data_IF_433448679733
#
_entry.id   IF_433448679733
#
_cell.length_a   1.000
_cell.length_b   1.000
_cell.length_c   1.000
_cell.angle_alpha   90.00
_cell.angle_beta   90.00
_cell.angle_gamma   90.00
#
_symmetry.space_group_name_H-M   'P 1'
#
loop_
_entity.id
_entity.type
_entity.pdbx_description
1 polymer ?
#
# COMPACT_ATOMS: atom_id res chain seq x y z
N UNK A 1 4.27 -16.51 -4.30
CA UNK A 1 3.96 -16.74 -2.74
C UNK A 1 3.43 -18.33 -3.12
N UNK A 2 2.66 -18.67 -3.96
CA UNK A 2 2.68 -20.03 -4.15
C UNK A 2 3.50 -21.10 -4.91
N UNK A 3 4.25 -20.61 -5.74
CA UNK A 3 5.21 -20.75 -6.54
C UNK A 3 6.30 -21.13 -6.02
N UNK A 4 6.94 -20.53 -4.54
CA UNK A 4 7.70 -20.40 -3.86
C UNK A 4 7.23 -20.68 -2.63
N UNK A 5 6.28 -22.27 -2.52
CA UNK A 5 5.73 -22.57 -0.93
C UNK A 5 6.61 -23.19 -0.61
N UNK A 6 7.70 -24.36 -1.08
CA UNK A 6 8.80 -24.88 -0.42
C UNK A 6 9.21 -23.72 0.23
N UNK A 7 9.79 -23.24 -0.28
CA UNK A 7 10.66 -21.84 0.61
C UNK A 7 10.05 -21.82 1.71
N UNK A 8 9.00 -21.31 1.43
CA UNK A 8 8.14 -20.27 2.73
C UNK A 8 7.54 -21.23 3.49
N UNK A 9 7.43 -22.53 3.35
CA UNK A 9 6.57 -23.85 4.08
C UNK A 9 8.03 -24.02 5.03
N UNK A 10 9.03 -23.81 4.85
CA UNK A 10 10.53 -24.45 5.93
C UNK A 10 10.27 -23.70 7.45
N UNK A 11 11.12 -24.96 8.26
CA UNK A 11 10.83 -24.53 9.98
C UNK A 11 11.04 -23.21 9.84
N UNK A 12 12.44 -22.74 9.02
CA UNK A 12 13.20 -21.70 10.09
C UNK A 12 13.20 -20.19 8.98
N UNK A 13 11.74 -20.61 8.20
CA UNK A 13 11.87 -19.57 7.12
C UNK A 13 11.56 -18.01 7.91
N UNK A 14 12.81 -17.52 6.74
CA UNK A 14 12.92 -15.92 7.40
C UNK A 14 11.91 -14.87 5.97
N UNK A 15 11.05 -14.35 5.82
CA UNK A 15 10.91 -13.37 4.91
C UNK A 15 11.78 -12.32 4.25
N UNK A 16 11.88 -12.86 3.10
CA UNK A 16 13.13 -11.66 2.38
C UNK A 16 11.97 -10.64 1.65
N UNK A 17 13.18 -9.76 1.44
CA UNK A 17 12.33 -8.32 1.21
C UNK A 17 11.39 -7.94 0.19
N UNK A 18 11.77 -9.38 -0.50
CA UNK A 18 10.33 -9.31 -1.81
C UNK A 18 9.63 -10.28 -1.25
N UNK A 19 9.61 -10.95 -0.44
CA UNK A 19 8.19 -11.59 0.32
C UNK A 19 7.49 -10.14 0.83
N UNK A 20 7.88 -9.57 2.30
CA UNK A 20 7.48 -8.22 2.43
C UNK A 20 6.88 -7.41 1.47
N UNK A 21 7.45 -6.86 0.30
CA UNK A 21 7.44 -6.06 -0.48
C UNK A 21 5.73 -6.73 -1.11
N UNK A 22 5.86 -8.01 -1.59
CA UNK A 22 5.15 -8.19 -2.31
C UNK A 22 3.50 -9.41 -1.25
N UNK A 23 3.58 -9.06 -0.13
CA UNK A 23 2.90 -9.16 1.16
C UNK A 23 1.80 -8.26 1.29
N UNK A 24 0.64 -8.68 0.87
CA UNK A 24 -0.97 -7.93 0.70
C UNK A 24 -0.98 -7.73 2.18
N UNK A 25 -0.93 -6.58 2.77
CA UNK A 25 -2.05 -6.44 3.78
C UNK A 25 -2.39 -4.94 3.30
N UNK A 26 -3.61 -5.02 4.29
CA UNK A 26 -4.38 -3.64 4.17
C UNK A 26 -4.31 -2.49 4.96
N UNK A 27 -4.07 -1.67 4.36
CA UNK A 27 -3.69 -0.11 5.44
C UNK A 27 -4.78 0.34 5.92
N UNK A 28 -5.27 -0.21 7.02
CA UNK A 28 -6.24 0.63 8.00
C UNK A 28 -5.84 1.44 8.95
N UNK A 29 -4.75 2.05 8.83
CA UNK A 29 -4.53 3.89 9.58
C UNK A 29 -3.72 4.18 8.80
N UNK A 30 -3.70 5.45 8.84
CA UNK A 30 -2.41 6.30 8.64
C UNK A 30 -1.34 6.38 9.19
N UNK A 31 0.13 6.08 7.86
CA UNK A 31 1.26 5.53 8.84
C UNK A 31 1.95 6.86 8.04
N UNK A 32 2.87 7.69 9.02
CA UNK A 32 3.89 8.39 8.61
C UNK A 32 4.81 7.65 8.23
N UNK A 33 5.24 7.87 7.54
CA UNK A 33 7.34 7.32 7.38
C UNK A 33 8.00 8.86 6.94
N UNK A 34 9.13 8.33 7.41
CA UNK A 34 10.63 10.08 7.68
C UNK A 34 11.21 9.09 7.36
N UNK A 35 11.86 9.84 5.64
CA UNK A 35 12.94 9.36 5.72
C UNK A 35 13.41 10.83 4.89
N UNK A 36 15.39 10.05 4.84
CA UNK A 36 16.18 11.50 4.20
C UNK A 36 17.11 11.48 3.41
N UNK A 37 16.86 12.22 2.33
CA UNK A 37 17.77 12.29 1.12
C UNK A 37 18.36 13.20 1.21
N UNK A 38 19.73 13.58 0.95
CA UNK A 38 20.59 14.58 0.52
C UNK A 38 20.48 15.59 1.68
N UNK A 39 20.56 15.32 3.02
CA UNK A 39 20.16 16.39 3.76
C UNK A 39 18.47 16.74 4.35
N UNK A 40 17.88 16.63 3.13
CA UNK A 40 15.85 16.69 3.21
C UNK A 40 15.58 15.83 3.94
N UNK A 41 14.58 16.09 4.73
CA UNK A 41 13.58 15.09 5.75
C UNK A 41 12.39 14.94 4.84
N UNK A 42 11.95 14.27 4.28
CA UNK A 42 10.52 13.60 3.59
C UNK A 42 9.89 13.27 4.54
N UNK A 43 8.69 13.66 5.02
CA UNK A 43 7.70 12.84 5.27
C UNK A 43 6.46 12.41 4.16
N UNK A 44 6.04 11.05 4.05
CA UNK A 44 5.54 10.54 3.43
C UNK A 44 4.10 10.06 4.38
N UNK A 45 2.99 10.47 4.08
CA UNK A 45 1.96 9.84 4.71
C UNK A 45 1.08 8.87 3.66
N UNK A 46 1.32 7.28 4.07
CA UNK A 46 0.19 6.40 3.61
C UNK A 46 -1.16 6.38 4.09
N UNK A 47 -2.18 6.57 3.12
CA UNK A 47 -3.30 6.78 3.39
C UNK A 47 -4.15 5.86 2.72
N UNK A 48 -5.12 4.86 3.44
CA UNK A 48 -5.93 3.90 2.72
C UNK A 48 -6.64 4.34 1.77
N UNK A 49 -6.35 3.54 0.37
CA UNK A 49 -7.65 3.69 -0.61
C UNK A 49 -8.86 3.50 -0.91
N UNK A 50 -9.45 2.69 0.14
CA UNK A 50 -10.37 1.87 0.45
C UNK A 50 -11.49 3.28 0.67
N UNK A 51 -12.92 3.07 0.34
CA UNK A 51 -14.24 4.20 0.13
C UNK A 51 -13.81 4.29 1.49
N UNK A 52 -14.16 3.54 2.85
CA UNK A 52 -14.59 3.34 4.10
C UNK A 52 -13.47 4.47 5.16
N UNK A 53 -12.18 4.67 4.26
CA UNK A 53 -10.93 5.62 4.62
C UNK A 53 -11.12 6.72 4.12
N UNK A 54 -10.90 7.53 3.19
CA UNK A 54 -11.29 8.35 2.12
C UNK A 54 -11.63 9.32 3.28
N UNK A 55 -12.65 9.14 3.79
CA UNK A 55 -13.08 10.42 4.70
C UNK A 55 -11.81 10.90 5.70
N UNK A 56 -10.83 9.68 6.02
CA UNK A 56 -9.64 10.65 6.53
C UNK A 56 -8.63 11.46 5.92
N UNK A 57 -8.77 11.34 4.41
CA UNK A 57 -7.58 12.08 3.72
C UNK A 57 -7.50 13.55 3.88
N UNK A 58 -9.03 14.00 3.86
CA UNK A 58 -8.49 15.78 4.17
C UNK A 58 -7.95 16.40 5.40
N UNK A 59 -7.37 15.61 6.76
CA UNK A 59 -6.89 16.12 7.43
C UNK A 59 -4.93 16.09 7.24
N UNK A 60 -5.08 15.25 6.17
CA UNK A 60 -3.68 15.31 5.71
C UNK A 60 -3.42 15.68 3.98
N UNK A 61 -3.76 16.64 3.93
CA UNK A 61 -3.80 17.09 2.44
C UNK A 61 -3.29 19.12 2.42
N UNK A 62 -3.70 19.01 3.94
CA UNK A 62 -2.87 20.54 4.37
C UNK A 62 -1.36 20.71 4.22
N UNK A 63 -1.06 21.48 3.44
CA UNK A 63 0.45 21.86 3.21
C UNK A 63 1.35 20.91 2.85
N UNK A 64 0.29 19.95 2.09
CA UNK A 64 1.53 18.57 1.46
C UNK A 64 2.51 19.19 0.29
N UNK A 65 3.28 18.95 -0.07
CA UNK A 65 4.10 19.64 -1.06
C UNK A 65 4.08 19.18 -2.16
N UNK A 66 3.71 17.79 -2.58
CA UNK A 66 3.30 16.68 -3.46
C UNK A 66 2.48 15.87 -3.12
N UNK A 67 1.66 15.37 -4.50
CA UNK A 67 0.73 13.99 -4.38
C UNK A 67 0.79 13.30 -5.29
N UNK A 68 1.13 11.65 -4.73
CA UNK A 68 1.67 11.20 -5.39
C UNK A 68 0.24 10.11 -5.57
N UNK A 69 -0.31 9.90 -6.69
CA UNK A 69 -1.41 9.27 -7.36
C UNK A 69 -1.48 7.76 -8.09
N UNK A 70 -1.85 6.91 -7.09
CA UNK A 70 -1.20 5.89 -7.56
C UNK A 70 -2.63 4.86 -8.30
N UNK A 71 -2.04 4.15 -9.38
CA UNK A 71 -3.29 3.50 -10.46
C UNK A 71 -3.03 2.38 -10.72
N UNK A 72 -3.38 0.89 -10.57
CA UNK A 72 -3.02 -0.14 -11.05
C UNK A 72 -3.72 -0.43 -12.40
N UNK A 73 -2.73 -0.04 -13.17
CA UNK A 73 -3.36 -0.38 -14.88
C UNK A 73 -3.63 -1.42 -15.23
N UNK A 74 -2.60 -2.52 -14.84
CA UNK A 74 -3.45 -4.29 -15.01
C UNK A 74 -5.00 -4.59 -14.45
N UNK A 75 -5.61 -3.62 -13.63
CA UNK A 75 -6.73 -4.12 -12.94
C UNK A 75 -7.95 -3.53 -14.11
N UNK A 76 -7.91 -3.23 -15.41
CA UNK A 76 -8.80 -2.45 -16.11
C UNK A 76 -10.29 -3.29 -16.20
N UNK A 77 -9.63 -4.75 -15.75
CA UNK A 77 -10.96 -5.36 -16.53
C UNK A 77 -11.29 -6.54 -15.00
N UNK A 78 -11.28 -5.60 -14.01
CA UNK A 78 -11.29 -6.05 -12.49
C UNK A 78 -12.36 -5.17 -12.02
N UNK A 79 -13.34 -5.68 -10.99
CA UNK A 79 -14.51 -5.18 -10.28
C UNK A 79 -13.86 -4.75 -9.31
N UNK A 80 -13.98 -3.23 -8.59
CA UNK A 80 -14.01 -3.41 -7.25
C UNK A 80 -14.40 -4.00 -6.41
N UNK A 81 -13.45 -4.73 -5.35
CA UNK A 81 -14.42 -5.34 -3.84
C UNK A 81 -15.18 -5.21 -3.38
N UNK A 82 -15.51 -3.11 -3.53
CA UNK A 82 -16.97 -2.49 -2.32
C UNK A 82 -17.80 -2.84 -3.60
N UNK A 83 -17.91 -3.00 -5.15
CA UNK A 83 -19.01 -3.15 -5.96
C UNK A 83 -18.97 -4.35 -6.97
N UNK A 84 -19.16 -5.73 -6.24
CA UNK A 84 -18.86 -6.74 -7.16
C UNK A 84 -19.81 -6.81 -8.10
N UNK A 85 -20.78 -6.19 -8.50
CA UNK A 85 -21.81 -6.08 -9.48
C UNK A 85 -22.16 -5.41 -10.50
N UNK A 86 -21.07 -4.50 -10.69
CA UNK A 86 -20.58 -3.73 -11.81
C UNK A 86 -20.40 -4.77 -13.17
N UNK A 87 -21.43 -4.29 -14.03
CA UNK A 87 -21.59 -5.14 -15.38
C UNK A 87 -20.37 -4.06 -16.82
#
# INVERSE_FOLDING_TARGET
FLDEANRILEKDYIPTKEDVLFCRKMTTKILETKIVISRIIYRIYDVGGHKNLRNQWADYFDDVTALIFIVSLSSYDQNMVENPEMK
#
